data_IF_976299508364
#
_entry.id   IF_976299508364
#
_cell.length_a   1.000
_cell.length_b   1.000
_cell.length_c   1.000
_cell.angle_alpha   90.00
_cell.angle_beta   90.00
_cell.angle_gamma   90.00
#
_symmetry.space_group_name_H-M   'P 1'
#
loop_
_entity.id
_entity.type
_entity.pdbx_description
1 polymer ?
#
# COMPACT_ATOMS: atom_id res chain seq x y z
N UNK A 1 -11.73 6.80 27.88
CA UNK A 1 -11.31 8.00 27.28
C UNK A 1 -11.49 8.00 26.17
N UNK A 2 -11.79 9.35 25.81
CA UNK A 2 -12.38 10.03 23.97
C UNK A 2 -10.99 9.69 23.28
N UNK A 3 -11.36 9.43 22.36
CA UNK A 3 -9.81 9.26 21.25
C UNK A 3 -9.78 10.95 20.79
N UNK A 4 -8.93 11.57 21.46
CA UNK A 4 -9.44 12.87 21.43
C UNK A 4 -8.07 12.56 19.66
N UNK A 5 -7.78 13.61 18.40
CA UNK A 5 -7.16 13.50 17.00
C UNK A 5 -5.76 13.70 17.89
N UNK A 6 -5.83 14.84 18.96
CA UNK A 6 -4.79 15.49 19.02
C UNK A 6 -3.80 14.50 19.88
N UNK A 7 -4.30 13.68 20.23
CA UNK A 7 -3.38 12.48 21.51
C UNK A 7 -2.89 11.39 20.51
N UNK A 8 -3.81 11.15 19.33
CA UNK A 8 -2.97 10.19 18.34
C UNK A 8 -2.41 10.83 17.29
N UNK A 9 -2.50 12.40 17.23
CA UNK A 9 -1.31 12.43 16.26
C UNK A 9 0.02 13.35 16.72
N UNK A 10 -0.32 13.58 18.31
CA UNK A 10 1.07 13.64 19.13
C UNK A 10 1.92 12.17 19.50
N UNK A 11 1.14 11.37 19.22
CA UNK A 11 1.96 9.97 19.83
C UNK A 11 2.23 9.24 18.74
N UNK A 12 2.09 9.47 17.32
CA UNK A 12 2.64 9.36 15.50
C UNK A 12 3.17 10.29 15.26
N UNK A 13 3.67 11.26 15.80
CA UNK A 13 4.88 12.25 15.36
C UNK A 13 6.00 11.70 16.66
N UNK A 14 5.77 11.36 17.78
CA UNK A 14 6.61 11.09 18.97
C UNK A 14 7.55 9.94 18.25
N UNK A 15 6.63 9.07 17.76
CA UNK A 15 7.20 7.85 17.07
C UNK A 15 8.00 7.99 15.96
N UNK A 16 7.29 8.61 15.39
CA UNK A 16 8.17 8.66 13.57
C UNK A 16 9.17 9.89 14.03
N UNK A 17 9.90 10.71 15.15
CA UNK A 17 11.41 11.04 15.31
C UNK A 17 11.60 9.97 15.63
N UNK A 18 11.44 9.22 16.88
CA UNK A 18 12.52 8.52 17.13
C UNK A 18 12.83 7.46 16.17
N UNK A 19 11.85 7.54 15.41
CA UNK A 19 12.46 5.92 14.46
C UNK A 19 12.40 6.36 13.09
N UNK A 20 12.59 7.64 12.97
CA UNK A 20 12.77 8.65 11.61
C UNK A 20 13.99 7.52 10.40
N UNK A 21 15.23 7.35 11.04
CA UNK A 21 15.96 6.91 10.36
C UNK A 21 15.90 5.42 10.43
N UNK A 22 14.71 4.33 11.39
CA UNK A 22 14.70 3.04 10.58
C UNK A 22 13.64 3.03 9.48
N UNK A 23 12.44 4.16 9.73
CA UNK A 23 11.52 3.95 8.72
C UNK A 23 12.15 4.35 7.43
N UNK A 24 13.14 5.15 7.36
CA UNK A 24 13.53 5.88 5.94
C UNK A 24 14.51 4.62 5.29
N UNK A 25 14.93 3.53 6.21
CA UNK A 25 15.98 2.62 5.80
C UNK A 25 14.74 1.78 5.03
N UNK A 26 13.81 0.96 6.21
CA UNK A 26 13.08 0.35 5.33
C UNK A 26 12.32 1.13 4.24
N UNK A 27 11.80 1.86 3.77
CA UNK A 27 11.57 2.92 2.44
C UNK A 27 12.28 2.74 1.43
N UNK A 28 13.84 2.84 1.72
CA UNK A 28 14.97 2.74 0.74
C UNK A 28 14.94 1.06 0.52
N UNK A 29 15.00 0.64 1.61
CA UNK A 29 15.04 -1.28 1.22
C UNK A 29 14.02 -1.51 0.01
N UNK A 30 12.89 -1.34 0.62
CA UNK A 30 11.88 -1.34 -0.15
C UNK A 30 11.39 -1.05 -1.82
N UNK A 31 12.02 0.36 -1.73
CA UNK A 31 12.06 1.21 -2.92
C UNK A 31 13.43 0.31 -3.78
N UNK A 32 14.35 -0.03 -3.40
CA UNK A 32 15.85 -0.85 -4.18
C UNK A 32 14.61 -1.88 -4.27
N UNK A 33 14.09 -3.12 -3.34
CA UNK A 33 13.86 -4.31 -3.94
C UNK A 33 12.92 -4.32 -4.53
N UNK A 34 11.79 -3.57 -4.96
CA UNK A 34 11.03 -3.34 -6.01
C UNK A 34 11.65 -3.01 -7.27
N UNK A 35 12.52 -1.82 -7.40
CA UNK A 35 13.38 -1.51 -8.34
C UNK A 35 13.85 -2.66 -9.21
N UNK A 36 14.70 -3.68 -8.23
CA UNK A 36 15.21 -4.90 -8.82
C UNK A 36 14.58 -5.33 -9.27
N UNK A 37 13.29 -6.15 -8.87
CA UNK A 37 12.23 -6.95 -9.04
C UNK A 37 11.91 -6.20 -10.80
N UNK A 38 11.57 -5.11 -10.56
CA UNK A 38 11.05 -4.71 -12.00
C UNK A 38 11.79 -4.94 -12.99
N UNK A 39 13.04 -4.13 -12.72
CA UNK A 39 14.54 -4.91 -14.29
C UNK A 39 14.55 -6.44 -14.01
N UNK A 40 14.35 -7.43 -13.64
CA UNK A 40 14.27 -8.66 -13.60
C UNK A 40 13.03 -9.43 -14.09
N UNK A 41 11.81 -9.00 -14.25
CA UNK A 41 11.23 -9.24 -14.49
C UNK A 41 10.28 -8.40 -16.06
N UNK A 42 11.01 -7.66 -15.88
CA UNK A 42 10.79 -6.69 -17.41
C UNK A 42 11.88 -6.04 -17.74
N UNK A 43 12.36 -6.49 -19.26
CA UNK A 43 13.29 -5.62 -20.26
C UNK A 43 12.97 -4.80 -20.41
N UNK A 44 13.30 -3.76 -21.06
CA UNK A 44 12.26 -2.36 -21.10
C UNK A 44 12.33 -2.14 -22.91
N UNK A 45 12.18 -3.13 -23.35
CA UNK A 45 12.33 -2.85 -25.37
C UNK A 45 11.19 -2.78 -25.35
N UNK A 46 10.12 -3.29 -25.24
CA UNK A 46 8.95 -3.31 -25.94
C UNK A 46 7.45 -2.41 -25.74
N UNK A 47 7.97 -2.23 -23.99
CA UNK A 47 6.62 -1.66 -22.90
C UNK A 47 6.57 -0.65 -23.64
N UNK A 48 6.65 0.34 -23.98
CA UNK A 48 6.90 1.89 -24.59
C UNK A 48 6.03 2.11 -25.31
N UNK A 49 6.10 1.52 -25.97
CA UNK A 49 5.40 1.50 -27.68
C UNK A 49 4.09 0.97 -27.38
N UNK A 50 3.57 0.09 -26.53
CA UNK A 50 2.17 -0.61 -26.00
C UNK A 50 1.76 0.52 -25.37
N UNK A 51 2.25 0.45 -24.40
CA UNK A 51 1.67 1.70 -23.42
C UNK A 51 1.42 3.43 -23.99
N UNK A 52 2.03 3.55 -25.13
CA UNK A 52 2.00 4.83 -25.89
C UNK A 52 0.30 4.52 -26.79
N UNK A 53 0.62 3.30 -27.45
CA UNK A 53 -0.70 2.96 -28.10
C UNK A 53 -1.74 2.80 -27.45
N UNK A 54 -1.97 2.29 -26.09
CA UNK A 54 -3.42 2.07 -25.24
C UNK A 54 -3.61 3.66 -24.93
N UNK A 55 -2.53 4.25 -24.30
CA UNK A 55 -2.69 5.75 -23.85
C UNK A 55 -3.37 6.72 -25.19
N UNK A 56 -3.03 6.46 -26.39
CA UNK A 56 -3.34 7.06 -27.09
C UNK A 56 -5.19 6.66 -27.98
N UNK A 57 -5.09 5.34 -27.96
CA UNK A 57 -6.38 4.33 -28.48
C UNK A 57 -7.36 5.29 -26.88
N UNK A 58 -6.78 5.14 -25.58
CA UNK A 58 -8.42 5.76 -24.84
C UNK A 58 -8.12 7.27 -25.01
N UNK A 59 -7.02 8.35 -25.28
CA UNK A 59 -7.50 9.15 -26.01
C UNK A 59 -9.03 9.62 -27.02
N UNK A 60 -8.35 8.80 -28.35
CA UNK A 60 -9.65 8.82 -28.98
C UNK A 60 -10.90 8.87 -29.10
N UNK A 61 -11.05 7.19 -28.65
CA UNK A 61 -12.22 6.53 -28.45
C UNK A 61 -12.93 5.96 -26.99
N UNK A 62 -11.95 6.34 -25.78
CA UNK A 62 -12.26 5.85 -24.57
C UNK A 62 -11.72 4.44 -24.22
N UNK A 63 -13.57 3.55 -23.74
CA UNK A 63 -12.92 2.12 -23.64
C UNK A 63 -13.56 1.36 -25.07
N UNK A 64 -14.12 1.89 -26.13
CA UNK A 64 -14.23 1.24 -27.64
C UNK A 64 -13.05 1.41 -28.17
N UNK A 65 -12.16 2.26 -28.11
CA UNK A 65 -10.39 2.86 -28.82
C UNK A 65 -9.67 1.48 -28.12
N UNK A 66 -9.77 1.24 -27.03
CA UNK A 66 -8.90 -0.17 -26.20
C UNK A 66 -9.04 -1.58 -26.53
N UNK A 67 -10.54 -1.11 -26.37
CA UNK A 67 -11.05 -2.91 -27.11
C UNK A 67 -10.62 -3.00 -28.80
N UNK A 68 -10.84 -1.70 -29.49
CA UNK A 68 -10.46 -1.85 -30.85
C UNK A 68 -8.78 -1.95 -30.84
N UNK A 69 -7.79 -1.27 -30.27
CA UNK A 69 -6.96 -1.26 -30.13
C UNK A 69 -6.19 -2.99 -29.77
N UNK A 70 -6.64 -3.57 -28.71
CA UNK A 70 -6.51 -4.78 -27.97
C UNK A 70 -6.76 -5.93 -29.34
N UNK A 71 -8.11 -5.46 -30.10
CA UNK A 71 -8.41 -6.48 -30.53
C UNK A 71 -7.19 -7.21 -32.36
N UNK A 72 -6.41 -5.68 -32.14
CA UNK A 72 -5.59 -5.49 -33.29
C UNK A 72 -4.39 -6.38 -32.62
N UNK A 73 -4.03 -6.47 -31.86
CA UNK A 73 -3.02 -6.99 -30.70
C UNK A 73 -2.73 -8.63 -31.26
N UNK A 74 -1.51 -9.10 -32.11
CA UNK A 74 -1.58 -10.21 -32.12
C UNK A 74 -1.30 -11.30 -30.52
N UNK A 75 -1.59 -12.43 -30.70
CA UNK A 75 -1.62 -13.41 -29.72
C UNK A 75 -0.37 -13.65 -28.51
N UNK A 76 1.00 -13.12 -29.27
CA UNK A 76 2.17 -13.12 -28.15
C UNK A 76 2.35 -11.96 -28.02
N UNK A 77 2.08 -10.43 -28.39
CA UNK A 77 1.81 -9.32 -27.99
C UNK A 77 0.59 -9.30 -27.02
N UNK A 78 -0.20 -9.52 -26.78
CA UNK A 78 -1.49 -10.15 -26.21
C UNK A 78 -0.66 -10.82 -24.83
N UNK A 79 -0.29 -11.95 -25.02
CA UNK A 79 0.88 -12.31 -23.95
C UNK A 79 1.64 -11.59 -23.49
N UNK A 80 2.60 -10.81 -23.96
CA UNK A 80 3.33 -10.00 -23.64
C UNK A 80 3.03 -8.86 -22.37
N UNK A 81 1.90 -8.25 -23.06
CA UNK A 81 1.11 -7.15 -22.19
C UNK A 81 0.79 -7.80 -20.60
N UNK A 82 0.45 -9.05 -20.82
CA UNK A 82 -0.58 -9.99 -19.84
C UNK A 82 0.62 -9.86 -19.04
N UNK A 83 1.89 -10.31 -19.40
CA UNK A 83 3.47 -10.92 -18.53
C UNK A 83 3.97 -9.84 -18.08
N UNK A 84 3.63 -8.42 -18.56
CA UNK A 84 4.18 -6.91 -18.06
C UNK A 84 2.77 -6.52 -17.47
N UNK A 85 1.40 -6.92 -17.05
CA UNK A 85 0.38 -6.10 -16.26
C UNK A 85 0.95 -6.98 -15.19
N UNK A 86 1.17 -8.50 -14.79
CA UNK A 86 1.40 -9.23 -14.19
C UNK A 86 2.99 -8.90 -13.35
N UNK A 87 3.44 -8.51 -14.02
CA UNK A 87 4.72 -7.98 -13.64
C UNK A 87 4.86 -6.92 -13.27
N UNK A 88 4.24 -5.84 -12.95
CA UNK A 88 4.14 -4.19 -12.74
C UNK A 88 2.98 -4.42 -11.61
N UNK A 89 2.29 -5.22 -11.30
CA UNK A 89 1.35 -5.69 -9.86
C UNK A 89 2.02 -6.09 -9.03
N UNK A 90 2.72 -7.38 -9.51
CA UNK A 90 3.65 -7.99 -8.45
C UNK A 90 4.29 -7.51 -7.90
N UNK A 91 5.06 -6.68 -8.81
CA UNK A 91 6.80 -5.93 -8.09
C UNK A 91 5.83 -4.96 -7.46
N UNK A 92 4.71 -4.01 -7.71
CA UNK A 92 4.54 -3.04 -6.74
C UNK A 92 3.72 -3.72 -5.36
N UNK A 93 2.87 -4.90 -5.53
CA UNK A 93 2.36 -5.16 -4.38
C UNK A 93 3.63 -6.22 -3.67
N UNK A 94 4.44 -6.74 -4.23
CA UNK A 94 5.55 -6.99 -3.43
C UNK A 94 6.45 -6.35 -2.48
N UNK A 95 6.96 -5.27 -3.39
CA UNK A 95 7.28 -3.87 -2.85
C UNK A 95 6.40 -3.51 -1.48
N UNK A 96 5.17 -3.00 -0.92
CA UNK A 96 4.46 -2.24 -0.69
C UNK A 96 3.71 -3.38 0.55
N UNK A 97 3.93 -4.51 0.39
CA UNK A 97 3.98 -5.82 1.13
C UNK A 97 5.12 -5.72 2.10
N UNK A 98 6.10 -6.02 1.76
CA UNK A 98 7.63 -5.69 2.34
C UNK A 98 7.84 -4.23 3.45
N UNK A 99 7.70 -3.63 2.80
CA UNK A 99 7.62 -2.41 3.67
C UNK A 99 6.58 -2.77 4.74
N UNK A 100 4.89 -2.64 4.42
CA UNK A 100 4.09 -2.99 5.87
C UNK A 100 4.75 -4.17 6.48
N UNK A 101 4.69 -4.76 5.96
CA UNK A 101 5.51 -6.23 6.99
C UNK A 101 6.45 -5.55 7.87
N UNK A 102 7.81 -5.29 7.27
CA UNK A 102 8.63 -4.61 8.07
C UNK A 102 8.25 -3.13 9.14
N UNK A 103 7.57 -2.52 8.64
CA UNK A 103 7.09 -1.65 9.36
C UNK A 103 5.67 -1.80 10.48
N UNK A 104 5.21 -2.66 10.49
CA UNK A 104 4.88 -3.26 11.35
C UNK A 104 5.27 -3.85 12.55
N UNK A 105 6.17 -4.90 11.97
CA UNK A 105 7.26 -5.72 12.71
C UNK A 105 8.10 -4.02 13.89
N UNK A 106 8.88 -3.21 12.97
CA UNK A 106 8.92 -2.67 13.78
C UNK A 106 8.37 -1.49 14.81
N UNK A 107 7.24 -1.41 14.55
CA UNK A 107 6.35 -0.33 15.03
C UNK A 107 5.91 -1.45 16.49
N UNK A 108 5.47 -3.00 16.25
CA UNK A 108 5.17 -3.48 17.74
C UNK A 108 6.15 -3.72 18.28
N UNK A 109 7.50 -4.19 17.98
CA UNK A 109 8.67 -4.44 18.56
C UNK A 109 9.17 -3.12 19.53
N UNK A 110 8.94 -2.29 19.12
CA UNK A 110 9.32 -0.93 19.77
C UNK A 110 7.88 -0.30 21.12
N UNK A 111 7.03 -0.67 20.79
CA UNK A 111 5.75 0.16 21.25
C UNK A 111 6.01 -1.50 22.58
N UNK A 112 6.85 -2.65 22.48
CA UNK A 112 6.37 -3.33 23.44
C UNK A 112 8.19 -3.26 24.26
N UNK A 113 8.57 -2.30 23.54
CA UNK A 113 10.13 -1.45 24.43
C UNK A 113 11.34 -2.52 24.07
N UNK A 114 11.36 -3.23 23.00
CA UNK A 114 12.26 -3.97 22.72
C UNK A 114 12.89 -3.03 21.06
N UNK A 115 14.28 -3.15 21.70
CA UNK A 115 15.08 -2.54 20.94
C UNK A 115 15.17 -3.41 19.29
N UNK A 116 14.62 -2.50 18.22
CA UNK A 116 15.17 -3.56 16.96
C UNK A 116 15.28 -2.40 15.87
N UNK A 117 16.44 -2.79 15.13
CA UNK A 117 17.09 -1.72 14.13
C UNK A 117 16.24 -2.62 12.54
N UNK A 118 16.08 -1.24 11.70
CA UNK A 118 14.74 -1.70 10.41
C UNK A 118 15.73 -3.14 9.97
N UNK A 119 16.68 -3.28 9.80
CA UNK A 119 17.41 -4.76 8.66
C UNK A 119 16.96 -5.71 9.73
N UNK A 120 16.78 -5.89 10.87
CA UNK A 120 16.20 -6.91 11.39
C UNK A 120 14.49 -6.97 11.40
N UNK A 121 13.89 -6.41 11.28
CA UNK A 121 12.49 -5.43 11.37
C UNK A 121 12.39 -6.71 9.86
N UNK A 122 13.44 -6.39 9.13
CA UNK A 122 13.00 -6.44 7.36
C UNK A 122 13.23 -8.27 7.65
N UNK A 123 13.95 -8.67 8.58
CA UNK A 123 14.81 -10.35 8.38
C UNK A 123 13.33 -11.14 8.84
N UNK A 124 12.92 -10.21 9.70
CA UNK A 124 11.44 -11.06 10.80
C UNK A 124 10.52 -11.02 9.53
N UNK A 125 9.99 -9.71 9.10
CA UNK A 125 9.06 -9.65 8.07
C UNK A 125 9.38 -10.88 6.56
N UNK A 126 10.43 -11.44 6.38
CA UNK A 126 9.82 -12.84 5.36
C UNK A 126 9.15 -13.91 5.67
N UNK A 127 9.53 -14.14 7.18
CA UNK A 127 8.60 -14.99 7.56
C UNK A 127 6.64 -14.96 7.86
N UNK A 128 6.42 -13.44 7.67
CA UNK A 128 5.13 -12.84 7.34
C UNK A 128 4.52 -12.61 6.24
N UNK A 129 5.80 -12.50 5.30
CA UNK A 129 5.38 -11.83 3.66
C UNK A 129 4.33 -12.69 3.32
N UNK A 130 4.27 -14.40 3.03
CA UNK A 130 3.57 -14.68 1.99
C UNK A 130 2.07 -14.45 2.73
N UNK A 131 2.12 -14.41 3.54
CA UNK A 131 0.36 -14.37 4.13
C UNK A 131 -0.14 -12.50 3.68
N UNK A 132 1.18 -11.85 4.23
CA UNK A 132 0.91 -10.40 4.24
C UNK A 132 0.32 -10.31 2.86
N UNK A 133 1.51 -10.82 1.72
CA UNK A 133 1.37 -10.72 0.00
C UNK A 133 0.04 -11.18 -0.24
N UNK A 134 -0.61 -12.24 0.35
CA UNK A 134 -2.06 -12.23 -0.17
C UNK A 134 -3.17 -11.63 0.10
N UNK A 135 -2.54 -11.25 1.23
CA UNK A 135 -3.94 -10.29 1.79
C UNK A 135 -3.48 -8.77 0.90
N UNK A 136 -2.30 -8.25 0.57
CA UNK A 136 -2.61 -7.15 -0.32
C UNK A 136 -2.38 -7.23 -1.51
N UNK A 137 -2.48 -8.59 -2.31
CA UNK A 137 -3.32 -9.04 -3.01
C UNK A 137 -4.30 -8.83 -3.46
N UNK A 138 -4.97 -9.34 -2.63
CA UNK A 138 -6.76 -9.16 -2.87
C UNK A 138 -7.39 -8.15 -2.25
N UNK A 139 -6.75 -7.00 -1.41
CA UNK A 139 -7.05 -6.04 -0.66
C UNK A 139 -7.05 -4.98 -2.30
N UNK A 140 -5.92 -4.91 -3.23
CA UNK A 140 -5.02 -4.38 -3.93
C UNK A 140 -6.43 -4.53 -5.13
N UNK A 141 -6.62 -5.75 -5.44
CA UNK A 141 -7.81 -6.34 -6.23
C UNK A 141 -8.88 -5.92 -6.60
N UNK A 142 -9.51 -5.57 -5.35
CA UNK A 142 -10.80 -5.11 -4.94
C UNK A 142 -10.90 -3.58 -4.87
N UNK A 143 -9.78 -2.98 -4.38
CA UNK A 143 -9.45 -1.31 -4.27
C UNK A 143 -9.74 -1.16 -6.34
N UNK A 144 -8.47 -2.20 -6.82
CA UNK A 144 -8.61 -1.48 -8.15
C UNK A 144 -10.22 -1.81 -9.07
N UNK A 145 -10.72 -2.82 -8.76
CA UNK A 145 -11.86 -3.56 -9.25
C UNK A 145 -12.99 -2.28 -9.09
N UNK A 146 -12.90 -1.67 -7.57
CA UNK A 146 -13.62 -0.38 -6.85
C UNK A 146 -13.48 1.01 -8.16
N UNK A 147 -11.92 1.47 -8.25
CA UNK A 147 -12.05 2.07 -9.14
C UNK A 147 -12.18 2.14 -10.36
N UNK A 148 -12.80 1.03 -11.10
CA UNK A 148 -12.71 0.82 -12.55
C UNK A 148 -14.21 1.01 -12.68
N UNK A 149 -15.10 0.49 -11.59
CA UNK A 149 -16.59 0.24 -11.67
C UNK A 149 -16.96 1.77 -11.62
N UNK A 150 -16.60 2.87 -10.32
CA UNK A 150 -16.58 4.54 -10.10
C UNK A 150 -15.60 4.71 -9.31
N UNK A 151 -14.98 5.80 -8.93
CA UNK A 151 -13.49 6.41 -8.28
C UNK A 151 -14.32 5.81 -6.79
N UNK A 152 -15.52 5.91 -6.32
CA UNK A 152 -16.10 6.69 -5.36
C UNK A 152 -15.97 5.23 -4.11
N UNK A 153 -16.40 3.89 -4.74
CA UNK A 153 -15.64 2.33 -4.78
C UNK A 153 -14.45 2.03 -4.12
N UNK A 154 -13.75 2.80 -4.96
CA UNK A 154 -12.13 2.04 -4.72
C UNK A 154 -12.04 3.03 -3.45
N UNK A 155 -12.23 4.13 -3.75
CA UNK A 155 -11.82 5.03 -2.32
C UNK A 155 -12.52 4.37 -0.77
N UNK A 156 -13.95 3.72 -1.12
CA UNK A 156 -15.03 2.97 0.23
C UNK A 156 -13.48 2.12 0.14
N UNK A 157 -13.50 0.92 -0.71
CA UNK A 157 -13.02 -0.40 -0.01
C UNK A 157 -11.29 0.37 -0.28
N UNK A 158 -10.60 1.10 0.01
CA UNK A 158 -9.32 1.68 0.85
C UNK A 158 -9.60 1.94 1.85
N UNK A 159 -10.19 2.60 1.97
CA UNK A 159 -11.19 3.17 3.81
C UNK A 159 -11.22 1.58 4.67
N UNK A 160 -12.03 0.58 3.88
CA UNK A 160 -12.64 -0.55 4.51
C UNK A 160 -11.78 -1.67 4.98
N UNK A 161 -10.34 -1.72 3.85
CA UNK A 161 -8.98 -2.54 4.34
C UNK A 161 -7.81 -1.54 4.59
N UNK A 162 -7.72 -0.54 4.73
CA UNK A 162 -6.64 0.13 5.53
C UNK A 162 -6.46 -0.54 6.72
N UNK A 163 -6.84 -0.87 7.78
CA UNK A 163 -6.34 -1.96 9.04
C UNK A 163 -6.23 -3.00 8.73
N UNK A 164 -6.32 -3.76 7.53
CA UNK A 164 -6.56 -5.24 7.35
C UNK A 164 -5.26 -5.79 7.68
N UNK A 165 -4.08 -5.05 7.24
CA UNK A 165 -2.78 -5.32 7.32
C UNK A 165 -2.39 -5.62 8.79
N UNK A 166 -2.75 -4.48 9.67
CA UNK A 166 -2.42 -4.74 10.81
C UNK A 166 -3.45 -5.55 11.62
N UNK A 167 -4.63 -6.16 11.65
CA UNK A 167 -5.38 -6.74 11.96
C UNK A 167 -4.80 -8.51 11.08
N UNK A 168 -4.26 -8.89 10.53
CA UNK A 168 -3.02 -10.04 9.82
C UNK A 168 -1.90 -10.03 10.71
N UNK A 169 -1.45 -9.15 11.36
CA UNK A 169 -0.26 -8.71 12.16
C UNK A 169 -0.53 -9.70 13.51
N UNK A 170 -2.00 -9.88 14.23
CA UNK A 170 -2.48 -10.81 15.14
C UNK A 170 -2.34 -12.05 14.80
N UNK A 171 -1.80 -12.77 16.66
CA UNK A 171 -1.80 -14.50 16.21
C UNK A 171 -3.18 -14.72 15.95
N UNK A 172 -3.12 -15.72 14.71
CA UNK A 172 -4.31 -16.39 14.69
C UNK A 172 -5.16 -16.35 13.82
N UNK A 173 -5.19 -14.82 13.50
CA UNK A 173 -6.38 -14.47 12.43
C UNK A 173 -6.22 -14.66 11.05
N UNK A 174 -6.61 -15.18 9.92
CA UNK A 174 -6.98 -15.59 8.75
C UNK A 174 -6.84 -14.55 8.12
N UNK A 175 -6.56 -14.47 6.57
CA UNK A 175 -6.76 -13.27 5.91
C UNK A 175 -8.20 -12.83 5.92
N UNK A 176 -9.13 -13.66 5.32
CA UNK A 176 -10.28 -12.79 5.23
C UNK A 176 -10.74 -12.79 6.76
N UNK A 177 -10.49 -12.98 7.83
CA UNK A 177 -10.73 -12.63 8.86
C UNK A 177 -10.38 -11.34 9.67
N UNK A 178 -9.17 -11.12 9.15
CA UNK A 178 -8.20 -9.68 9.20
C UNK A 178 -8.85 -8.57 8.02
N UNK A 179 -9.60 -8.99 6.88
CA UNK A 179 -10.06 -7.91 6.33
C UNK A 179 -11.87 -7.98 6.68
N UNK A 180 -12.55 -8.99 7.14
CA UNK A 180 -13.92 -8.60 8.15
C UNK A 180 -13.65 -7.85 8.97
N UNK A 181 -12.59 -8.06 9.78
CA UNK A 181 -12.28 -7.20 11.03
C UNK A 181 -12.02 -5.14 10.41
N UNK A 182 -10.80 -5.44 9.71
CA UNK A 182 -10.78 -4.31 8.95
C UNK A 182 -12.40 -3.70 8.58
N UNK A 183 -12.69 -4.31 8.02
CA UNK A 183 -13.88 -3.80 7.32
C UNK A 183 -14.93 -3.08 8.61
N UNK A 184 -15.41 -4.15 9.35
CA UNK A 184 -16.27 -3.64 10.86
C UNK A 184 -15.40 -2.29 11.58
N UNK A 185 -14.31 -2.66 11.72
CA UNK A 185 -13.71 -1.50 12.54
C UNK A 185 -13.39 -0.02 12.07
N UNK A 186 -13.57 -0.06 10.49
CA UNK A 186 -13.28 1.07 9.90
C UNK A 186 -14.67 1.98 9.86
N UNK A 187 -15.61 0.97 9.39
CA UNK A 187 -16.99 1.70 9.38
C UNK A 187 -17.39 2.44 11.00
N UNK A 188 -17.12 2.02 11.97
CA UNK A 188 -17.18 2.37 13.15
C UNK A 188 -16.21 3.83 13.50
N UNK A 189 -15.39 3.72 12.87
CA UNK A 189 -14.30 5.22 12.89
C UNK A 189 -14.14 5.98 11.76
N UNK A 190 -14.95 6.02 10.87
CA UNK A 190 -14.63 6.74 9.18
C UNK A 190 -14.62 8.00 9.67
N UNK A 191 -15.07 8.45 11.02
CA UNK A 191 -14.57 10.47 11.04
C UNK A 191 -13.39 10.47 11.40
N UNK A 192 -12.89 9.43 11.49
CA UNK A 192 -10.82 9.29 11.51
C UNK A 192 -10.20 9.27 10.71
N UNK A 193 -10.87 7.89 9.62
CA UNK A 193 -10.30 7.16 8.77
C UNK A 193 -10.05 8.12 7.81
N UNK A 194 -11.53 8.36 7.27
CA UNK A 194 -12.01 9.25 6.15
C UNK A 194 -10.67 10.17 5.53
N UNK A 195 -10.70 11.01 6.40
CA UNK A 195 -9.54 12.51 6.12
C UNK A 195 -8.29 12.02 6.34
N UNK A 196 -8.20 11.09 7.08
CA UNK A 196 -6.42 10.34 6.84
C UNK A 196 -5.64 9.42 5.26
N UNK A 197 -7.24 9.05 5.21
CA UNK A 197 -7.04 7.55 3.76
C UNK A 197 -7.22 8.79 2.06
N UNK A 198 -7.96 9.94 2.68
CA UNK A 198 -7.97 10.81 1.72
C UNK A 198 -6.76 12.06 1.80
N UNK A 199 -6.24 12.42 2.49
CA UNK A 199 -5.17 12.89 2.84
C UNK A 199 -4.06 12.49 2.57
N UNK A 200 -3.67 10.93 2.81
CA UNK A 200 -2.59 10.14 1.52
C UNK A 200 -2.55 9.94 0.26
N UNK A 201 -4.08 10.12 0.20
CA UNK A 201 -4.72 9.81 -1.76
C UNK A 201 -4.04 10.88 -1.94
N UNK A 202 -4.46 12.39 -1.52
CA UNK A 202 -3.82 13.32 -2.15
C UNK A 202 -2.17 13.88 -2.19
N UNK A 203 -1.80 13.58 -1.14
CA UNK A 203 -0.55 13.63 -1.26
C UNK A 203 0.38 12.77 -1.51
N UNK A 204 -0.07 11.21 -2.45
CA UNK A 204 0.84 10.51 -2.99
C UNK A 204 0.30 11.02 -4.51
N UNK A 205 -0.83 11.45 -4.64
CA UNK A 205 -1.28 12.36 -6.20
C UNK A 205 -0.33 13.68 -6.60
N UNK A 206 -0.45 14.34 -5.41
CA UNK A 206 0.71 15.76 -5.79
C UNK A 206 1.88 15.14 -5.68
N UNK A 207 2.61 14.02 -4.82
CA UNK A 207 3.83 14.11 -4.78
C UNK A 207 4.55 13.37 -6.30
N UNK A 208 3.57 12.77 -6.92
CA UNK A 208 3.83 12.28 -8.03
C UNK A 208 3.57 12.91 -9.68
N UNK A 209 2.80 14.39 -9.22
CA UNK A 209 2.72 15.55 -10.67
C UNK A 209 3.78 16.19 -10.18
N UNK A 210 4.22 16.69 -9.04
CA UNK A 210 5.43 17.54 -8.90
C UNK A 210 6.73 17.05 -8.70
N UNK A 211 7.16 15.38 -9.05
CA UNK A 211 8.00 15.02 -9.05
C UNK A 211 8.52 13.85 -10.14
N UNK A 212 7.49 14.05 -11.44
CA UNK A 212 7.20 13.45 -12.75
C UNK A 212 8.16 13.30 -12.93
N UNK A 213 9.67 14.39 -12.86
CA UNK A 213 10.96 13.99 -13.96
C UNK A 213 11.84 13.89 -13.00
N UNK A 214 11.45 13.18 -11.58
CA UNK A 214 12.67 12.69 -10.84
C UNK A 214 12.66 10.90 -11.06
N UNK A 215 14.19 10.82 -10.66
CA UNK A 215 15.05 9.33 -10.92
C UNK A 215 13.03 8.39 -10.21
N UNK A 216 13.19 7.70 -10.85
CA UNK A 216 11.72 6.29 -10.48
C UNK A 216 12.27 6.08 -9.01
N UNK A 217 13.18 5.70 -8.51
CA UNK A 217 14.01 5.52 -7.34
C UNK A 217 13.48 6.15 -6.41
N UNK A 218 14.25 7.99 -6.52
CA UNK A 218 13.75 8.67 -5.66
C UNK A 218 11.94 8.72 -5.19
N UNK A 219 11.34 8.80 -6.55
CA UNK A 219 10.02 8.57 -6.34
C UNK A 219 9.11 7.68 -5.36
N UNK A 220 9.70 6.87 -5.92
CA UNK A 220 9.42 5.14 -4.81
C UNK A 220 10.08 5.29 -3.15
N UNK A 221 11.11 5.71 -3.06
CA UNK A 221 11.38 5.91 -1.66
C UNK A 221 10.34 6.90 -1.09
N UNK A 222 10.05 8.28 -1.66
CA UNK A 222 9.06 9.04 -0.59
C UNK A 222 7.56 8.64 -0.79
N UNK A 223 7.37 8.10 -1.99
CA UNK A 223 5.56 7.21 -1.56
C UNK A 223 6.05 5.93 -0.77
N UNK A 224 7.17 5.15 -0.52
CA UNK A 224 6.83 4.16 0.81
C UNK A 224 6.92 4.72 2.03
N UNK A 225 8.10 6.13 2.22
CA UNK A 225 7.84 7.15 3.27
C UNK A 225 6.34 7.46 3.38
N UNK A 226 5.59 8.24 3.09
CA UNK A 226 4.56 8.49 2.94
C UNK A 226 3.36 6.99 3.31
N UNK A 227 3.63 6.05 2.61
CA UNK A 227 2.95 4.65 3.50
C UNK A 227 3.29 4.38 4.19
N UNK A 228 4.61 4.58 4.97
CA UNK A 228 5.16 4.26 6.07
C UNK A 228 4.37 4.94 7.13
N UNK A 229 4.50 6.64 7.17
CA UNK A 229 3.68 7.77 7.73
C UNK A 229 2.28 7.40 8.07
N UNK A 230 1.64 6.68 7.03
CA UNK A 230 -0.03 6.33 7.77
C UNK A 230 -0.20 5.08 8.18
N UNK A 231 0.89 4.08 7.79
CA UNK A 231 0.55 3.05 8.40
C UNK A 231 1.29 3.07 9.80
N UNK A 232 1.64 3.93 10.34
CA UNK A 232 2.34 4.42 12.23
C UNK A 232 1.14 4.85 12.54
N UNK A 233 0.35 5.71 12.31
CA UNK A 233 -1.01 6.48 12.42
C UNK A 233 -2.38 5.72 12.76
N UNK A 234 -2.33 4.89 11.49
CA UNK A 234 -3.54 3.66 11.23
C UNK A 234 -2.89 2.81 12.35
N UNK A 235 -1.81 1.88 12.64
CA UNK A 235 -1.21 1.44 14.01
C UNK A 235 -1.85 1.92 14.78
N UNK A 236 -1.48 3.20 15.55
CA UNK A 236 -1.52 3.85 16.79
C UNK A 236 -3.42 3.90 16.81
N UNK A 237 -4.35 4.52 15.93
CA UNK A 237 -5.34 4.27 15.71
C UNK A 237 -6.04 2.91 16.11
N UNK A 238 -5.93 1.60 15.48
CA UNK A 238 -6.02 0.67 16.46
C UNK A 238 -6.57 0.06 17.07
N UNK A 239 -4.37 0.28 17.93
CA UNK A 239 -4.58 0.44 19.60
C UNK A 239 -5.63 0.97 20.25
N UNK A 240 -5.33 2.22 20.23
CA UNK A 240 -6.73 3.07 20.85
C UNK A 240 -8.27 2.50 20.68
N UNK A 241 -8.62 2.38 19.05
CA UNK A 241 -9.64 1.75 19.32
C UNK A 241 -10.17 0.38 19.89
N UNK A 242 -9.46 -0.70 19.69
CA UNK A 242 -9.42 -1.71 20.34
C UNK A 242 -9.06 -2.01 21.71
N UNK A 243 -8.59 -0.42 22.29
CA UNK A 243 -8.58 -0.36 23.85
C UNK A 243 -10.29 -0.16 24.16
N UNK A 244 -10.66 0.81 23.23
CA UNK A 244 -12.24 0.81 23.42
C UNK A 244 -13.18 0.14 23.55
N UNK A 245 -12.82 -0.81 22.50
CA UNK A 245 -13.96 -2.14 22.65
C UNK A 245 -13.81 -3.15 23.73
N UNK A 246 -12.17 -2.85 24.37
CA UNK A 246 -11.99 -4.00 25.39
C UNK A 246 -12.64 -3.41 26.97
N UNK A 247 -12.39 -2.10 26.59
CA UNK A 247 -13.07 -1.44 28.04
C UNK A 247 -14.39 -0.84 28.28
N UNK A 248 -15.22 -1.59 27.19
CA UNK A 248 -17.33 -1.23 26.79
C UNK A 248 -17.65 0.00 27.38
N UNK A 249 -17.33 0.56 26.55
CA UNK A 249 -18.30 1.95 26.14
C UNK A 249 -18.62 2.23 25.06
#
# INVERSE_FOLDING_TARGET
>A
MLITANTLYRDSINFLKNQLLNIVILSVLAALVTTLLEHFLMPNGEQLNLLVGIQNAFKESGNAGVKDFAAQLTPDEQFMFLRTAFGILFTNIFGNTLLTASVLILINAVSNGQQTNAIHASTLSITLLPRMFLLMFICTLLVQIGYVLMLLPGVLFSIAFALAPIFLFEKGKSVFAAMQASWKLAFENMRLLIPAILLWIAAKLILELLLSKTPYLVLSVLNNLLSALLLVYLFRLYMLAQNKTINGI
#
